data_IF_175150288331
#
_entry.id   IF_175150288331
#
_cell.length_a   1.000
_cell.length_b   1.000
_cell.length_c   1.000
_cell.angle_alpha   90.00
_cell.angle_beta   90.00
_cell.angle_gamma   90.00
#
_symmetry.space_group_name_H-M   'P 1'
#
loop_
_entity.id
_entity.type
_entity.pdbx_description
1 polymer ?
#
# COMPACT_ATOMS: atom_id res chain seq x y z
N UNK A 1 -2.52 8.84 -12.27
CA UNK A 1 -2.87 9.17 -10.83
C UNK A 1 -2.26 10.60 -10.65
N UNK A 2 -3.18 11.15 -10.24
CA UNK A 2 -2.68 12.57 -9.89
C UNK A 2 -2.27 12.72 -8.26
N UNK A 3 -2.19 14.09 -7.68
CA UNK A 3 -1.68 14.69 -6.58
C UNK A 3 -3.01 14.70 -5.50
N UNK A 4 -4.02 14.58 -6.32
CA UNK A 4 -5.42 14.82 -5.25
C UNK A 4 -5.75 13.81 -4.85
N UNK A 5 -5.43 12.44 -5.82
CA UNK A 5 -5.63 11.40 -5.23
C UNK A 5 -5.26 10.56 -4.21
N UNK A 6 -5.57 10.64 -2.69
CA UNK A 6 -5.54 9.87 -1.43
C UNK A 6 -5.10 8.88 -1.39
N UNK A 7 -5.85 7.56 -1.98
CA UNK A 7 -5.17 6.31 -1.99
C UNK A 7 -4.26 6.02 -3.31
N UNK A 8 -3.90 6.72 -3.66
CA UNK A 8 -2.27 6.41 -4.21
C UNK A 8 -0.99 6.80 -3.74
N UNK A 9 -0.16 6.50 -3.82
CA UNK A 9 1.84 6.89 -3.26
C UNK A 9 1.69 8.06 -3.56
N UNK A 10 1.54 8.96 -4.86
CA UNK A 10 1.65 10.58 -4.85
C UNK A 10 0.67 11.14 -4.07
N UNK A 11 -0.64 10.76 -4.17
CA UNK A 11 -1.17 11.79 -3.27
C UNK A 11 -0.64 11.33 -1.73
N UNK A 12 -0.77 10.04 -1.22
CA UNK A 12 -0.51 9.94 -0.02
C UNK A 12 0.98 10.74 0.32
N UNK A 13 1.84 10.84 -0.54
CA UNK A 13 3.08 11.69 -0.42
C UNK A 13 2.55 13.56 -0.19
N UNK A 14 1.67 13.78 -1.07
CA UNK A 14 1.17 15.50 -0.53
C UNK A 14 0.40 15.52 0.52
N UNK A 15 -0.47 14.77 0.79
CA UNK A 15 -1.19 14.72 2.17
C UNK A 15 -0.53 14.25 3.35
N UNK A 16 1.25 14.16 3.21
CA UNK A 16 1.63 13.45 4.53
C UNK A 16 1.23 12.40 4.91
N UNK A 17 0.09 11.29 4.61
CA UNK A 17 -0.22 10.40 5.58
C UNK A 17 0.63 8.84 4.84
N UNK A 18 0.37 7.99 5.47
CA UNK A 18 0.68 6.69 5.52
C UNK A 18 -0.53 5.71 4.74
N UNK A 19 -0.30 4.72 4.51
CA UNK A 19 -0.80 3.24 4.53
C UNK A 19 -0.73 2.54 3.44
N UNK A 20 -1.64 1.29 2.51
CA UNK A 20 -0.94 0.65 1.65
C UNK A 20 -0.22 0.97 0.50
N UNK A 21 -0.46 2.25 0.06
CA UNK A 21 0.33 2.27 -0.93
C UNK A 21 1.17 3.18 -0.76
N UNK A 22 2.02 3.73 1.08
CA UNK A 22 2.87 4.30 1.19
C UNK A 22 2.98 4.21 2.64
N UNK A 23 3.66 3.00 2.96
CA UNK A 23 4.33 2.39 4.33
C UNK A 23 5.44 3.17 4.65
N UNK A 24 5.20 3.22 5.70
CA UNK A 24 6.53 3.96 6.60
C UNK A 24 7.09 2.94 6.88
N UNK A 25 7.37 1.88 7.19
CA UNK A 25 7.97 0.87 7.69
C UNK A 25 8.13 -0.65 6.87
N UNK A 26 9.35 -1.13 6.67
CA UNK A 26 9.60 -2.02 5.84
C UNK A 26 9.18 -3.08 6.19
N UNK A 27 8.62 -3.10 7.61
CA UNK A 27 7.31 -4.56 8.06
C UNK A 27 6.71 -4.71 7.64
N UNK A 28 5.70 -3.63 7.71
CA UNK A 28 4.56 -3.32 6.47
C UNK A 28 4.33 -3.96 5.65
N UNK A 29 5.93 -3.76 4.82
CA UNK A 29 5.76 -3.95 3.14
C UNK A 29 5.86 -5.37 3.25
N UNK A 30 6.43 -6.23 3.92
CA UNK A 30 6.41 -7.45 3.69
C UNK A 30 5.21 -8.51 4.14
N UNK A 31 4.77 -7.65 5.71
CA UNK A 31 3.38 -7.99 5.61
C UNK A 31 1.86 -7.68 4.39
N UNK A 32 2.29 -6.89 3.93
CA UNK A 32 1.54 -6.98 3.21
C UNK A 32 1.77 -7.87 1.61
N UNK A 33 2.66 -8.54 1.58
CA UNK A 33 3.11 -9.04 0.65
C UNK A 33 2.70 -10.29 0.57
N UNK A 34 2.70 -11.05 2.34
CA UNK A 34 2.43 -11.99 2.46
C UNK A 34 0.64 -12.31 2.81
N UNK A 35 0.38 -10.99 2.98
CA UNK A 35 -1.41 -11.35 3.13
C UNK A 35 -1.70 -11.07 1.46
N UNK A 36 -0.93 -10.69 0.40
CA UNK A 36 -1.25 -10.49 -1.07
C UNK A 36 -1.61 -11.86 -1.90
N UNK A 37 -0.26 -12.52 -1.34
CA UNK A 37 0.12 -13.78 -1.73
C UNK A 37 -0.85 -15.18 -1.29
N UNK A 38 -0.76 -15.09 0.08
CA UNK A 38 -2.04 -15.65 0.84
C UNK A 38 -3.60 -15.69 -0.13
N UNK A 39 -3.86 -14.38 -0.57
CA UNK A 39 -5.13 -14.21 -1.45
C UNK A 39 -5.53 -14.81 -2.48
N UNK A 40 -4.02 -14.95 -3.31
CA UNK A 40 -3.73 -15.41 -4.46
C UNK A 40 -4.10 -16.95 -4.37
N UNK A 41 -3.18 -17.40 -3.88
CA UNK A 41 -2.93 -18.67 -3.62
C UNK A 41 -4.89 -19.42 -2.95
N UNK A 42 -5.40 -18.58 -2.66
CA UNK A 42 -7.16 -19.14 -2.14
C UNK A 42 -7.88 -18.61 -2.63
N UNK A 43 -7.71 -18.14 -4.24
CA UNK A 43 -8.28 -18.05 -5.33
C UNK A 43 -8.28 -18.53 -6.99
N UNK A 44 -7.42 -19.61 -6.25
CA UNK A 44 -6.78 -20.33 -7.60
C UNK A 44 -7.27 -22.02 -7.40
#
# INVERSE_FOLDING_TARGET
MGKGDIKTKRGKIVNGSYGKSRPKKEKNVKALKELLDHTKDQAS
#
